data_IF_676516516905
#
_entry.id   IF_676516516905
#
_cell.length_a   1.000
_cell.length_b   1.000
_cell.length_c   1.000
_cell.angle_alpha   90.00
_cell.angle_beta   90.00
_cell.angle_gamma   90.00
#
_symmetry.space_group_name_H-M   'P 1'
#
loop_
_entity.id
_entity.type
_entity.pdbx_description
1 polymer ?
#
# COMPACT_ATOMS: atom_id res chain seq x y z
N UNK A 1 -22.75 -12.30 13.47
CA UNK A 1 -22.92 -10.87 13.24
C UNK A 1 -22.68 -10.69 11.96
N UNK A 2 -23.78 -10.38 10.75
CA UNK A 2 -23.68 -10.13 9.44
C UNK A 2 -22.83 -8.79 9.41
N UNK A 3 -21.48 -8.90 8.90
CA UNK A 3 -20.64 -7.61 8.54
C UNK A 3 -21.99 -6.61 7.91
N UNK A 4 -22.26 -5.68 7.96
CA UNK A 4 -22.82 -4.58 6.61
C UNK A 4 -22.02 -4.22 6.17
N UNK A 5 -22.09 -4.80 5.12
CA UNK A 5 -20.81 -4.61 3.34
C UNK A 5 -21.19 -2.87 3.33
N UNK A 6 -20.48 -1.58 3.74
CA UNK A 6 -20.35 -0.83 3.69
C UNK A 6 -20.32 -0.56 1.33
N UNK A 7 -22.03 0.51 1.55
CA UNK A 7 -21.61 0.94 0.42
C UNK A 7 -21.40 1.94 -0.01
N UNK A 8 -21.56 2.55 -1.36
CA UNK A 8 -21.30 3.27 -1.67
C UNK A 8 -22.47 4.59 -2.09
N UNK A 9 -22.41 5.40 -1.13
CA UNK A 9 -22.69 6.56 -0.87
C UNK A 9 -23.02 8.13 -1.71
N UNK A 10 -23.67 8.44 -2.27
CA UNK A 10 -23.68 9.60 -3.22
C UNK A 10 -23.66 11.12 -2.61
N UNK A 11 -23.32 11.93 -2.59
CA UNK A 11 -22.93 13.49 -1.75
C UNK A 11 -24.24 14.14 -1.55
N UNK A 12 -24.88 13.74 -0.60
CA UNK A 12 -26.55 14.75 -0.59
C UNK A 12 -26.25 16.09 -1.00
N UNK A 13 -27.55 16.55 -1.56
CA UNK A 13 -27.63 17.98 -2.63
C UNK A 13 -26.65 18.32 -3.77
N UNK A 14 -25.49 17.41 -4.15
CA UNK A 14 -24.55 17.60 -5.09
C UNK A 14 -25.13 16.29 -6.61
N UNK A 15 -24.62 17.24 -7.50
CA UNK A 15 -25.38 16.33 -9.45
C UNK A 15 -24.35 15.09 -9.34
N UNK A 16 -24.76 14.21 -9.53
CA UNK A 16 -23.91 12.68 -9.80
C UNK A 16 -22.81 13.25 -10.49
N UNK A 17 -21.88 12.66 -10.28
CA UNK A 17 -20.46 12.48 -11.16
C UNK A 17 -20.25 11.38 -12.01
N UNK A 18 -19.62 11.27 -12.69
CA UNK A 18 -19.63 9.78 -13.70
C UNK A 18 -18.95 8.84 -12.81
N UNK A 19 -18.24 9.18 -11.87
CA UNK A 19 -17.78 8.30 -10.91
C UNK A 19 -19.04 7.64 -10.08
N UNK A 20 -19.80 8.30 -9.91
CA UNK A 20 -21.17 7.99 -9.04
C UNK A 20 -21.96 7.34 -9.96
N UNK A 21 -22.18 7.37 -11.07
CA UNK A 21 -22.98 6.97 -12.63
C UNK A 21 -21.99 5.79 -12.76
N UNK A 22 -21.04 5.13 -12.67
CA UNK A 22 -20.33 4.21 -13.05
C UNK A 22 -20.04 2.99 -11.85
N UNK A 23 -19.91 3.45 -10.44
CA UNK A 23 -20.22 2.91 -9.76
C UNK A 23 -21.77 2.11 -9.08
N UNK A 24 -22.53 2.90 -9.09
CA UNK A 24 -24.09 2.61 -9.57
C UNK A 24 -24.71 1.48 -9.72
N UNK A 25 -24.19 1.92 -11.24
CA UNK A 25 -24.16 0.97 -12.70
C UNK A 25 -23.64 -0.89 -12.62
N UNK A 26 -22.58 -0.56 -11.80
CA UNK A 26 -21.77 -1.91 -11.63
C UNK A 26 -22.26 -2.40 -10.26
N UNK A 27 -22.81 -1.51 -9.21
CA UNK A 27 -23.36 -2.25 -8.16
C UNK A 27 -24.67 -2.71 -8.34
N UNK A 28 -25.47 -2.25 -9.47
CA UNK A 28 -26.74 -2.87 -9.83
C UNK A 28 -26.40 -3.96 -10.83
N UNK A 29 -25.43 -4.33 -10.96
CA UNK A 29 -25.08 -5.18 -11.83
C UNK A 29 -24.41 -6.50 -10.67
N UNK A 30 -25.17 -6.14 -9.57
CA UNK A 30 -24.15 -7.60 -8.53
C UNK A 30 -22.89 -7.61 -8.01
N UNK A 31 -21.73 -6.52 -8.49
CA UNK A 31 -20.70 -6.70 -8.28
C UNK A 31 -20.23 -5.95 -7.40
N UNK A 32 -18.87 -6.23 -6.89
CA UNK A 32 -18.38 -5.49 -6.09
C UNK A 32 -17.82 -4.35 -6.49
N UNK A 33 -18.28 -3.31 -5.60
CA UNK A 33 -17.98 -2.00 -5.74
C UNK A 33 -16.77 -0.88 -4.36
N UNK A 34 -15.77 -0.08 -5.15
CA UNK A 34 -15.38 0.43 -3.67
C UNK A 34 -16.08 1.07 -2.81
N UNK A 35 -16.20 1.56 -1.73
CA UNK A 35 -16.20 2.71 -0.98
C UNK A 35 -16.28 3.96 -1.14
N UNK A 36 -16.65 5.14 -1.21
CA UNK A 36 -16.40 6.65 -1.08
C UNK A 36 -15.01 7.16 -0.58
N UNK A 37 -14.31 6.17 1.10
CA UNK A 37 -13.36 6.26 1.85
C UNK A 37 -12.33 5.57 0.70
N UNK A 38 -12.31 5.14 -0.03
CA UNK A 38 -11.19 4.68 -0.80
C UNK A 38 -10.92 5.84 -2.02
N UNK A 39 -11.37 7.31 -2.19
CA UNK A 39 -11.09 8.28 -2.76
C UNK A 39 -10.59 9.19 -1.79
N UNK A 40 -9.32 9.07 -2.49
CA UNK A 40 -8.02 9.90 -1.90
C UNK A 40 -8.07 11.48 -2.19
N UNK A 41 -8.13 12.33 -0.96
CA UNK A 41 -7.86 13.69 -1.23
C UNK A 41 -6.99 14.45 -1.90
N UNK A 42 -6.77 15.57 -2.21
CA UNK A 42 -5.19 16.16 -2.72
C UNK A 42 -4.29 16.21 -2.11
N UNK A 43 -4.69 16.34 -0.85
CA UNK A 43 -3.14 15.76 0.20
C UNK A 43 -3.23 14.73 0.68
N UNK A 44 -3.63 13.58 0.84
CA UNK A 44 -3.77 12.60 0.71
C UNK A 44 -3.00 11.74 -0.71
N UNK A 45 -3.36 11.90 -1.46
CA UNK A 45 -2.11 11.88 -2.90
C UNK A 45 -1.11 12.13 -2.81
N UNK A 46 -0.84 13.48 -2.17
CA UNK A 46 0.91 14.02 -2.19
C UNK A 46 1.35 13.30 -1.12
N UNK A 47 1.22 12.68 0.41
CA UNK A 47 1.09 11.64 1.36
C UNK A 47 1.96 10.72 0.09
N UNK A 48 0.66 9.88 -0.55
CA UNK A 48 1.02 8.41 -1.10
C UNK A 48 2.43 8.80 -2.46
N UNK A 49 2.48 10.32 -2.81
CA UNK A 49 3.53 10.57 -3.66
C UNK A 49 5.14 10.49 -2.84
N UNK A 50 5.26 11.17 -1.86
CA UNK A 50 6.13 11.41 -0.84
C UNK A 50 6.61 9.95 -0.27
N UNK A 51 5.31 9.54 0.15
CA UNK A 51 6.17 7.63 0.57
C UNK A 51 6.88 7.25 -0.82
N UNK A 52 6.23 7.48 -1.75
CA UNK A 52 6.29 6.51 -3.22
C UNK A 52 8.07 7.08 -3.39
N UNK A 53 8.64 8.04 -2.83
CA UNK A 53 9.66 8.70 -3.02
C UNK A 53 10.73 8.04 -2.79
N UNK A 54 10.48 7.79 -1.15
CA UNK A 54 11.09 7.23 -0.27
C UNK A 54 11.04 5.34 -0.34
N UNK A 55 9.58 5.27 -0.51
CA UNK A 55 9.73 3.77 -1.25
C UNK A 55 10.90 3.57 -2.37
N UNK A 56 11.02 3.94 -3.52
CA UNK A 56 12.01 3.89 -4.42
C UNK A 56 13.27 4.34 -4.00
N UNK A 57 13.47 5.40 -3.29
CA UNK A 57 14.49 5.63 -2.51
C UNK A 57 15.31 3.90 -1.81
N UNK A 58 14.75 3.57 -1.40
CA UNK A 58 14.73 2.11 -0.36
C UNK A 58 15.40 1.19 -1.38
N UNK A 59 14.53 1.16 -2.48
CA UNK A 59 15.02 -0.21 -3.32
C UNK A 59 16.31 0.29 -4.25
N UNK A 60 16.77 1.16 -4.30
CA UNK A 60 17.79 2.15 -5.13
C UNK A 60 18.80 1.87 -3.78
N UNK A 61 19.13 2.02 -2.51
CA UNK A 61 19.46 1.47 -1.84
C UNK A 61 20.08 -0.10 -1.80
N UNK A 62 18.99 -0.58 -1.66
CA UNK A 62 19.34 -2.08 -1.54
C UNK A 62 19.68 -2.58 -2.94
N UNK A 63 19.25 -2.08 -4.15
CA UNK A 63 20.38 -2.44 -5.26
C UNK A 63 21.76 -2.50 -5.64
N UNK A 64 22.08 -1.14 -4.94
CA UNK A 64 23.48 -0.68 -4.71
C UNK A 64 24.48 -1.93 -3.69
N UNK A 65 23.69 -2.25 -2.79
CA UNK A 65 24.05 -2.51 -1.68
C UNK A 65 24.11 -4.49 -1.98
N UNK A 66 23.25 -4.92 -2.47
CA UNK A 66 22.94 -6.64 -2.64
C UNK A 66 24.03 -7.33 -3.71
N UNK A 67 24.85 -8.24 -2.80
CA UNK A 67 25.81 -9.04 -3.35
C UNK A 67 25.69 -10.67 -3.19
N UNK A 68 26.18 -11.34 -3.85
CA UNK A 68 26.08 -12.53 -3.87
C UNK A 68 26.61 -13.02 -2.47
N UNK A 69 25.68 -13.94 -1.46
CA UNK A 69 26.12 -14.29 -0.41
C UNK A 69 25.30 -13.47 0.72
N UNK A 70 25.19 -12.42 0.74
CA UNK A 70 24.24 -11.26 1.64
C UNK A 70 23.39 -12.11 2.08
N UNK A 71 22.82 -12.03 3.41
CA UNK A 71 21.39 -13.08 3.90
C UNK A 71 20.51 -11.89 4.16
N UNK A 72 19.07 -12.32 3.73
CA UNK A 72 18.26 -11.00 4.02
C UNK A 72 17.87 -10.07 5.23
N UNK A 73 18.83 -10.59 6.38
CA UNK A 73 18.01 -9.81 7.49
C UNK A 73 19.25 -8.54 7.04
N UNK A 74 20.25 -8.38 6.57
CA UNK A 74 20.66 -7.32 6.04
C UNK A 74 20.53 -6.28 5.25
N UNK A 75 19.51 -6.92 3.81
CA UNK A 75 18.42 -5.93 2.91
C UNK A 75 17.46 -5.70 4.12
N UNK A 76 16.82 -6.11 5.43
CA UNK A 76 16.06 -5.58 6.27
C UNK A 76 16.60 -4.53 6.79
N UNK A 77 17.96 -4.86 7.59
CA UNK A 77 18.43 -3.23 7.70
C UNK A 77 18.79 -2.68 7.38
N UNK A 78 19.12 -2.75 5.80
CA UNK A 78 19.51 -1.41 4.88
C UNK A 78 17.79 -0.28 4.32
N UNK A 79 16.63 -1.25 4.79
CA UNK A 79 15.75 -0.87 4.26
C UNK A 79 14.63 -0.44 5.53
N UNK A 80 15.03 -0.89 6.99
CA UNK A 80 14.76 0.07 8.19
C UNK A 80 15.77 0.98 8.50
N UNK A 81 16.74 0.95 8.06
CA UNK A 81 17.60 1.97 8.26
C UNK A 81 17.42 3.46 7.36
N UNK A 82 16.90 3.13 5.96
CA UNK A 82 16.82 4.22 4.62
C UNK A 82 14.90 4.56 5.39
N UNK A 83 14.48 4.06 5.81
CA UNK A 83 13.06 4.37 6.45
C UNK A 83 13.49 5.57 7.14
N UNK A 84 13.78 5.17 8.50
CA UNK A 84 14.23 6.45 9.01
C UNK A 84 15.08 7.25 8.91
N UNK A 85 15.78 7.59 8.46
CA UNK A 85 16.81 8.60 7.94
C UNK A 85 15.49 9.61 7.08
N UNK A 86 14.34 9.27 6.57
CA UNK A 86 13.51 9.50 6.12
C UNK A 86 12.03 10.06 6.80
N UNK A 87 12.35 9.95 8.14
CA UNK A 87 11.51 10.37 8.84
C UNK A 87 10.01 9.04 8.30
N UNK A 88 9.98 7.55 7.60
CA UNK A 88 9.28 7.15 7.22
C UNK A 88 9.01 5.76 8.38
N UNK A 89 7.83 4.93 8.17
CA UNK A 89 7.87 3.59 8.72
C UNK A 89 7.36 3.26 8.00
N UNK A 90 8.16 1.56 7.94
CA UNK A 90 8.13 0.70 6.82
C UNK A 90 6.46 -0.35 7.51
N UNK A 91 5.68 -0.12 5.98
CA UNK A 91 4.25 -0.50 6.36
C UNK A 91 3.84 -2.21 6.52
N UNK A 92 5.03 -2.61 6.05
CA UNK A 92 5.04 -4.39 6.29
C UNK A 92 5.06 -4.10 8.28
N UNK A 93 6.09 -3.54 8.55
CA UNK A 93 6.54 -3.95 9.85
C UNK A 93 5.08 -3.83 10.62
N UNK A 94 5.29 -4.96 11.84
CA UNK A 94 4.39 -5.77 12.69
C UNK A 94 2.98 -5.05 11.87
N UNK A 95 2.97 -5.31 11.08
CA UNK A 95 1.09 -5.87 10.20
C UNK A 95 0.88 -7.09 10.21
N UNK A 96 -0.20 -7.38 11.19
CA UNK A 96 -0.65 -8.74 11.55
C UNK A 96 0.38 -9.31 12.10
N UNK A 97 1.14 -8.69 12.62
CA UNK A 97 2.48 -10.14 12.85
C UNK A 97 3.08 -9.94 12.34
N UNK A 98 3.79 -9.25 11.03
CA UNK A 98 5.10 -9.55 9.72
C UNK A 98 6.10 -8.45 10.93
N UNK A 99 7.07 -9.90 10.84
CA UNK A 99 8.24 -9.15 12.33
C UNK A 99 9.41 -8.27 11.39
N UNK A 100 9.17 -8.03 9.69
CA UNK A 100 10.14 -7.48 9.03
C UNK A 100 9.56 -6.34 8.30
N UNK A 101 10.58 -5.23 7.81
CA UNK A 101 10.34 -4.06 7.44
C UNK A 101 10.04 -4.17 5.82
N UNK A 102 10.63 -5.28 4.89
CA UNK A 102 10.58 -5.51 3.57
C UNK A 102 10.50 -7.26 3.45
N UNK A 103 9.99 -7.80 2.37
CA UNK A 103 9.76 -8.92 2.14
C UNK A 103 10.59 -9.21 1.14
N UNK A 104 11.64 -10.60 1.48
CA UNK A 104 12.42 -10.53 0.85
C UNK A 104 12.28 -12.15 -0.03
N UNK A 105 11.54 -12.20 -1.17
CA UNK A 105 10.92 -13.39 -1.03
C UNK A 105 11.48 -14.05 -2.55
N UNK A 106 12.34 -15.02 -2.23
CA UNK A 106 13.68 -15.83 -2.98
C UNK A 106 12.97 -17.24 -3.88
N UNK A 107 13.35 -17.22 -5.10
CA UNK A 107 13.44 -17.81 -6.24
C UNK A 107 11.25 -18.46 -6.19
N UNK A 108 11.35 -19.16 -5.58
CA UNK A 108 9.99 -20.03 -5.71
C UNK A 108 8.86 -19.26 -4.57
N UNK A 109 9.68 -18.38 -3.53
CA UNK A 109 8.79 -17.80 -2.59
C UNK A 109 7.99 -17.03 -3.42
N UNK A 110 6.76 -16.98 -3.45
CA UNK A 110 5.43 -16.27 -4.21
C UNK A 110 5.80 -14.31 -3.55
N UNK A 111 5.53 -14.53 -1.95
CA UNK A 111 5.33 -13.26 -1.43
C UNK A 111 5.56 -13.40 0.32
N UNK A 112 5.85 -12.58 0.91
CA UNK A 112 6.04 -12.48 2.16
C UNK A 112 7.42 -12.99 2.68
N UNK A 113 8.15 -13.30 1.59
CA UNK A 113 9.25 -13.81 2.27
C UNK A 113 10.03 -13.50 3.12
N UNK A 114 11.05 -13.66 3.94
CA UNK A 114 11.67 -13.34 4.99
C UNK A 114 13.23 -13.56 4.58
#
# INVERSE_FOLDING_TARGET
MAIKKKRWHCLPGQPLTDLDKQVMYWESKGKLVPTRELIKTPEQIEGIRKSGVVNTGCLDAVAEAIRPGMNTQEIDDICMQYCKDHDAIPACLNYEGYPKSVCTSINEVVCHGI
#
